data_IF_651446689799
#
_entry.id   IF_651446689799
#
_cell.length_a   1.000
_cell.length_b   1.000
_cell.length_c   1.000
_cell.angle_alpha   90.00
_cell.angle_beta   90.00
_cell.angle_gamma   90.00
#
_symmetry.space_group_name_H-M   'P 1'
#
loop_
_entity.id
_entity.type
_entity.pdbx_description
1 polymer ?
#
# COMPACT_ATOMS: atom_id res chain seq x y z
N UNK A 1 -0.32 -25.64 8.10
CA UNK A 1 0.18 -24.24 8.47
C UNK A 1 1.95 -24.22 8.67
N UNK A 2 1.99 -24.70 9.40
CA UNK A 2 4.00 -24.28 9.57
C UNK A 2 4.57 -25.03 8.72
N UNK A 3 4.11 -25.88 7.35
CA UNK A 3 5.19 -25.90 6.15
C UNK A 3 5.20 -25.16 5.49
N UNK A 4 3.86 -23.98 4.87
CA UNK A 4 3.76 -22.95 4.26
C UNK A 4 4.53 -21.42 4.59
N UNK A 5 4.72 -21.62 6.16
CA UNK A 5 5.70 -20.54 6.65
C UNK A 5 6.87 -20.62 6.39
N UNK A 6 7.49 -21.71 6.65
CA UNK A 6 9.18 -22.63 6.21
C UNK A 6 9.11 -22.33 4.89
N UNK A 7 8.33 -22.82 4.14
CA UNK A 7 8.52 -22.48 2.48
C UNK A 7 8.57 -20.78 2.06
N UNK A 8 7.98 -19.86 2.91
CA UNK A 8 7.69 -18.87 2.43
C UNK A 8 9.59 -17.87 2.93
N UNK A 9 9.86 -18.46 3.83
CA UNK A 9 11.00 -17.99 4.43
C UNK A 9 12.37 -18.93 3.58
N UNK A 10 11.99 -19.22 2.65
CA UNK A 10 13.28 -19.76 1.95
C UNK A 10 13.16 -19.33 0.36
N UNK A 11 12.22 -17.87 0.40
CA UNK A 11 12.55 -17.41 -0.62
C UNK A 11 13.83 -16.44 -0.59
N UNK A 12 14.33 -15.97 -1.88
CA UNK A 12 15.32 -15.39 -2.06
C UNK A 12 15.43 -13.93 -1.68
N UNK A 13 15.75 -13.01 -1.00
CA UNK A 13 15.87 -11.89 -0.14
C UNK A 13 15.60 -10.63 -1.46
N UNK A 14 16.06 -11.15 -2.53
CA UNK A 14 16.16 -10.41 -4.10
C UNK A 14 14.50 -10.64 -4.19
N UNK A 15 13.17 -11.16 -4.34
CA UNK A 15 12.10 -10.35 -4.60
C UNK A 15 11.35 -9.65 -3.86
N UNK A 16 11.46 -8.46 -4.31
CA UNK A 16 11.46 -7.25 -3.90
C UNK A 16 9.56 -7.15 -3.33
N UNK A 17 8.97 -7.85 -4.14
CA UNK A 17 7.51 -7.86 -3.42
C UNK A 17 7.23 -8.84 -2.60
N UNK A 18 7.41 -9.96 -2.44
CA UNK A 18 7.69 -10.69 -0.96
C UNK A 18 8.73 -9.69 0.14
N UNK A 19 9.67 -9.22 -0.36
CA UNK A 19 10.08 -8.65 1.23
C UNK A 19 9.08 -7.46 1.50
N UNK A 20 8.86 -6.38 0.18
CA UNK A 20 7.58 -5.66 0.68
C UNK A 20 6.63 -5.41 1.42
N UNK A 21 6.35 -6.93 0.98
CA UNK A 21 4.73 -7.12 1.52
C UNK A 21 5.02 -7.92 2.97
N UNK A 22 5.69 -8.43 3.55
CA UNK A 22 6.13 -9.24 4.86
C UNK A 22 7.01 -7.85 5.66
N UNK A 23 7.83 -6.94 5.22
CA UNK A 23 8.12 -5.85 6.19
C UNK A 23 7.28 -4.39 6.57
N UNK A 24 6.61 -4.02 5.06
CA UNK A 24 6.01 -2.49 5.17
C UNK A 24 4.27 -2.64 5.06
N UNK A 25 3.71 -4.09 4.25
CA UNK A 25 2.68 -3.63 3.96
C UNK A 25 1.75 -4.70 4.79
N UNK A 26 2.38 -6.06 5.38
CA UNK A 26 1.86 -6.88 6.00
C UNK A 26 2.86 -7.59 7.22
N UNK A 27 3.66 -6.98 7.70
CA UNK A 27 4.55 -7.46 8.92
C UNK A 27 4.23 -8.58 9.87
N UNK A 28 2.89 -8.52 10.69
CA UNK A 28 2.26 -9.36 11.12
C UNK A 28 1.67 -10.51 10.63
N UNK A 29 1.84 -10.74 8.96
CA UNK A 29 1.41 -11.66 8.30
C UNK A 29 -0.14 -12.35 8.41
N UNK A 30 -0.89 -11.28 9.43
CA UNK A 30 -1.91 -11.76 9.86
C UNK A 30 -3.08 -11.72 8.86
N UNK A 31 -4.51 -11.95 8.59
CA UNK A 31 -5.49 -11.63 8.27
C UNK A 31 -5.92 -10.14 8.73
N UNK A 32 -6.18 -8.88 8.01
CA UNK A 32 -6.26 -7.58 8.50
C UNK A 32 -8.00 -7.66 9.03
N UNK A 33 -7.65 -6.83 9.85
CA UNK A 33 -9.29 -6.77 10.67
C UNK A 33 -10.32 -5.96 9.55
N UNK A 34 -10.09 -5.26 8.63
CA UNK A 34 -10.67 -4.74 7.39
C UNK A 34 -11.64 -6.35 6.76
N UNK A 35 -11.37 -7.14 6.69
CA UNK A 35 -12.09 -8.65 6.49
C UNK A 35 -13.18 -9.21 7.51
N UNK A 36 -12.84 -8.99 8.86
CA UNK A 36 -14.07 -9.39 9.49
C UNK A 36 -15.62 -8.87 9.43
N UNK A 37 -16.19 -9.90 9.50
CA UNK A 37 -17.81 -9.65 9.36
C UNK A 37 -18.52 -8.46 10.19
N UNK A 38 -17.73 -8.10 11.13
CA UNK A 38 -18.17 -7.18 12.56
C UNK A 38 -18.11 -5.40 12.19
N UNK A 39 -17.28 -5.35 11.04
CA UNK A 39 -16.92 -3.92 10.67
C UNK A 39 -17.86 -3.82 9.42
N UNK A 40 -18.59 -3.18 9.46
CA UNK A 40 -19.20 -2.67 7.47
C UNK A 40 -18.22 -1.43 6.75
N UNK A 41 -18.00 -1.97 5.70
CA UNK A 41 -16.73 -0.77 4.59
C UNK A 41 -17.74 -1.71 3.42
N UNK A 42 -17.69 -0.24 2.78
CA UNK A 42 -18.52 -0.71 1.39
C UNK A 42 -17.46 -1.42 0.46
N UNK A 43 -17.68 -2.06 0.02
CA UNK A 43 -17.03 -2.92 -1.31
C UNK A 43 -15.95 -2.54 -1.92
N UNK A 44 -16.21 -1.31 -2.53
CA UNK A 44 -15.42 -0.65 -2.97
C UNK A 44 -13.81 -0.31 -2.80
N UNK A 45 -14.49 0.63 -1.38
CA UNK A 45 -13.34 0.89 -0.34
C UNK A 45 -12.32 -0.12 0.14
N UNK A 46 -13.19 -1.77 0.31
CA UNK A 46 -12.18 -2.57 0.71
C UNK A 46 -11.17 -3.11 -0.23
N UNK A 47 -11.78 -3.21 -1.28
CA UNK A 47 -11.61 -3.89 -3.08
C UNK A 47 -10.08 -2.62 -3.21
N UNK A 48 -10.25 -1.53 -3.06
CA UNK A 48 -9.15 -0.59 -3.61
C UNK A 48 -7.77 -0.96 -1.93
N UNK A 49 -8.44 -0.48 -0.99
CA UNK A 49 -7.09 -1.37 0.13
C UNK A 49 -6.84 -2.67 -0.12
N UNK A 50 -7.48 -3.80 -0.50
CA UNK A 50 -6.80 -4.93 -1.02
C UNK A 50 -5.58 -4.82 -2.04
N UNK A 51 -6.53 -3.92 -3.40
CA UNK A 51 -5.48 -3.90 -4.32
C UNK A 51 -3.97 -2.98 -3.75
N UNK A 52 -4.19 -2.06 -3.07
CA UNK A 52 -2.89 -1.54 -2.62
C UNK A 52 -1.88 -3.21 -1.78
N UNK A 53 -2.31 -3.41 -0.94
CA UNK A 53 -1.75 -4.56 -0.06
C UNK A 53 -1.27 -5.46 -0.86
N UNK A 54 -2.20 -5.68 -1.69
CA UNK A 54 -1.62 -7.21 -2.68
C UNK A 54 -0.38 -6.72 -4.06
N UNK A 55 -0.24 -5.25 -4.20
CA UNK A 55 0.81 -4.34 -5.09
C UNK A 55 -0.23 -4.85 -6.50
N UNK A 56 -1.68 -4.79 -6.64
CA UNK A 56 -2.38 -4.55 -8.09
C UNK A 56 -2.97 -3.44 -8.05
N UNK A 57 -2.67 -2.39 -8.06
CA UNK A 57 -2.76 -0.79 -8.11
C UNK A 57 -1.97 -0.52 -9.15
N UNK A 58 -2.09 0.76 -9.84
CA UNK A 58 -1.52 1.36 -11.19
C UNK A 58 -0.80 2.30 -10.42
N UNK A 59 -0.11 2.14 -9.12
CA UNK A 59 1.38 3.26 -9.10
C UNK A 59 2.12 3.13 -10.22
N UNK A 60 3.29 3.90 -10.56
CA UNK A 60 4.48 3.31 -11.76
C UNK A 60 5.45 2.42 -11.06
N UNK A 61 5.52 1.93 -9.98
CA UNK A 61 6.62 1.10 -9.25
C UNK A 61 5.77 -0.48 -9.90
N UNK A 62 4.83 -0.48 -9.97
CA UNK A 62 4.20 -1.88 -10.55
C UNK A 62 3.78 -1.74 -12.27
N UNK A 63 2.61 -0.61 -12.48
CA UNK A 63 3.02 -0.33 -14.32
C UNK A 63 4.82 -0.89 -14.82
N UNK A 64 5.57 0.07 -14.12
CA UNK A 64 6.67 0.39 -14.77
C UNK A 64 7.39 -1.36 -14.73
N UNK A 65 7.18 -1.99 -13.73
CA UNK A 65 6.94 -3.35 -13.78
C UNK A 65 7.42 -4.03 -14.38
N UNK A 66 5.34 -3.82 -14.68
CA UNK A 66 5.38 -4.86 -16.18
C UNK A 66 5.63 -4.41 -17.51
N UNK A 67 6.10 -3.66 -17.51
CA UNK A 67 6.80 -2.86 -18.82
C UNK A 67 8.33 -2.62 -18.68
N UNK A 68 8.95 -3.87 -18.10
CA UNK A 68 10.20 -3.88 -17.28
C UNK A 68 11.23 -2.69 -17.00
N UNK A 69 10.54 -1.75 -16.99
CA UNK A 69 11.39 -0.61 -16.86
C UNK A 69 12.32 -0.51 -15.95
N UNK A 70 13.41 -0.32 -15.03
CA UNK A 70 13.74 0.11 -14.53
C UNK A 70 13.21 0.82 -13.15
N UNK A 71 13.56 0.47 -11.80
CA UNK A 71 12.95 0.76 -10.57
C UNK A 71 12.97 2.21 -10.88
N UNK A 72 14.06 2.71 -11.30
CA UNK A 72 14.33 3.99 -10.97
C UNK A 72 13.59 4.84 -12.00
N UNK A 73 13.39 4.56 -13.14
CA UNK A 73 13.02 4.94 -13.96
C UNK A 73 11.09 5.48 -13.59
N UNK A 74 10.23 4.85 -12.51
CA UNK A 74 8.90 4.96 -12.12
C UNK A 74 8.63 5.76 -11.18
N UNK A 75 9.13 6.92 -11.55
CA UNK A 75 9.23 8.79 -11.14
C UNK A 75 7.88 8.77 -10.82
N UNK A 76 7.47 9.58 -9.55
CA UNK A 76 6.32 9.90 -9.51
C UNK A 76 5.95 12.05 -9.99
N UNK A 77 5.35 11.82 -10.87
CA UNK A 77 4.84 13.40 -11.35
C UNK A 77 4.82 14.43 -10.33
N UNK A 78 5.17 14.42 -8.54
CA UNK A 78 5.31 15.75 -8.02
C UNK A 78 6.26 16.09 -8.37
N UNK A 79 7.61 15.44 -8.71
CA UNK A 79 9.10 16.36 -9.04
C UNK A 79 9.62 15.01 -9.81
N UNK A 80 9.19 14.52 -10.08
CA UNK A 80 10.19 13.68 -11.55
C UNK A 80 11.32 13.09 -11.01
N UNK A 81 11.71 12.97 -10.00
CA UNK A 81 12.69 12.45 -9.00
C UNK A 81 12.71 11.19 -8.13
N UNK A 82 11.71 11.11 -7.29
CA UNK A 82 11.26 9.98 -6.36
C UNK A 82 10.58 9.06 -7.37
N UNK A 83 10.64 7.76 -7.06
CA UNK A 83 9.68 6.66 -7.34
C UNK A 83 8.54 7.00 -6.93
N UNK A 84 7.54 6.78 -7.25
CA UNK A 84 6.03 6.10 -6.92
C UNK A 84 5.95 4.73 -6.80
N UNK A 85 6.25 5.47 -5.17
CA UNK A 85 5.76 3.75 -4.32
C UNK A 85 4.81 3.92 -3.28
N UNK A 86 4.03 3.18 -2.52
CA UNK A 86 3.37 2.97 -1.76
C UNK A 86 3.44 3.88 -0.80
N UNK A 87 5.28 3.59 0.02
CA UNK A 87 5.51 5.05 0.93
C UNK A 87 5.14 6.00 0.62
N UNK A 88 5.77 6.76 -0.96
CA UNK A 88 5.67 7.61 -1.50
C UNK A 88 4.51 8.34 -1.62
N UNK A 89 3.76 7.67 -1.92
CA UNK A 89 2.60 8.08 -2.27
C UNK A 89 1.09 8.18 -1.03
N UNK A 90 1.65 7.38 -0.02
CA UNK A 90 0.55 7.47 1.33
C UNK A 90 1.18 7.62 2.42
N UNK A 91 2.91 8.71 2.38
CA UNK A 91 3.17 9.00 3.66
C UNK A 91 3.84 10.43 3.33
N UNK A 92 4.48 10.80 2.05
CA UNK A 92 5.35 11.79 1.71
C UNK A 92 4.95 12.85 0.53
N UNK A 93 4.16 12.37 -0.53
CA UNK A 93 3.45 12.80 -2.05
C UNK A 93 3.13 14.02 -1.37
N UNK A 94 3.50 15.39 -1.88
CA UNK A 94 3.03 16.60 -2.08
C UNK A 94 1.78 16.46 -2.51
N UNK A 95 1.39 15.55 -3.77
CA UNK A 95 0.38 15.37 -4.73
C UNK A 95 -0.91 14.78 -3.95
N UNK A 96 -0.97 14.24 -2.33
CA UNK A 96 -1.43 13.57 -1.72
C UNK A 96 -1.49 13.80 -0.16
N UNK A 97 -1.10 15.13 -0.19
CA UNK A 97 -0.82 16.29 1.35
C UNK A 97 -2.25 16.37 1.77
N UNK A 98 -2.70 17.02 0.91
CA UNK A 98 -4.25 17.30 1.43
C UNK A 98 -5.17 16.48 1.67
N UNK A 99 -4.67 15.06 1.23
CA UNK A 99 -5.88 13.89 1.69
C UNK A 99 -5.09 13.40 2.81
N UNK A 100 -4.16 13.48 3.19
CA UNK A 100 -3.39 13.19 4.80
C UNK A 100 -4.28 13.96 5.64
N UNK A 101 -3.82 15.42 5.19
CA UNK A 101 -4.38 16.67 5.71
C UNK A 101 -6.40 16.02 6.27
N UNK A 102 -6.79 15.59 5.72
CA UNK A 102 -8.45 15.38 5.78
C UNK A 102 -8.12 14.42 6.82
N UNK A 103 -7.20 13.49 6.95
CA UNK A 103 -7.21 11.92 7.57
C UNK A 103 -6.37 12.07 8.76
N UNK A 104 -6.06 12.93 9.03
CA UNK A 104 -4.84 13.57 10.67
C UNK A 104 -5.05 12.59 11.35
N UNK A 105 -6.72 11.95 12.16
CA UNK A 105 -6.45 11.01 13.23
C UNK A 105 -5.67 9.56 12.84
N UNK A 106 -5.14 9.36 11.65
CA UNK A 106 -4.49 8.40 11.40
C UNK A 106 -2.88 8.27 11.41
N UNK A 107 -2.02 7.29 11.62
CA UNK A 107 -0.94 7.08 11.83
C UNK A 107 -0.10 7.46 10.36
N UNK A 108 0.79 8.32 10.33
CA UNK A 108 1.49 8.52 9.22
C UNK A 108 3.17 8.02 9.21
N UNK A 109 3.44 7.52 10.68
CA UNK A 109 4.54 7.70 10.60
C UNK A 109 5.42 6.62 10.14
N UNK A 110 4.59 5.05 9.29
CA UNK A 110 5.25 4.25 9.06
C UNK A 110 4.82 3.68 7.71
N UNK A 111 4.50 3.06 6.89
CA UNK A 111 3.53 2.45 6.20
C UNK A 111 3.10 1.21 6.68
N UNK A 112 3.96 0.29 7.84
CA UNK A 112 3.37 -0.61 8.75
C UNK A 112 2.19 0.10 10.19
N UNK A 113 2.76 1.11 10.15
CA UNK A 113 1.57 1.31 11.32
C UNK A 113 0.63 2.20 10.56
N UNK A 114 0.57 2.77 9.11
CA UNK A 114 -0.66 3.14 8.85
C UNK A 114 -1.70 2.30 8.17
N UNK A 115 -0.84 0.99 7.63
CA UNK A 115 -2.13 -0.04 6.81
C UNK A 115 -2.09 -1.22 7.82
N UNK A 116 -1.90 -1.21 9.25
CA UNK A 116 -1.74 -2.57 9.77
C UNK A 116 -2.30 -2.21 11.56
N UNK A 117 -2.42 -1.00 11.47
CA UNK A 117 -3.27 -0.28 12.68
C UNK A 117 -4.54 -0.34 13.08
N UNK A 118 -4.86 -0.79 14.31
CA UNK A 118 -6.27 -0.91 14.33
C UNK A 118 -6.92 0.20 15.03
N UNK A 119 -7.25 1.26 14.11
CA UNK A 119 -8.04 2.52 14.80
C UNK A 119 -8.66 2.50 13.18
N UNK A 120 -9.59 3.71 13.12
CA UNK A 120 -10.33 4.36 12.20
C UNK A 120 -10.05 3.88 11.01
N UNK A 121 -10.40 2.01 10.79
CA UNK A 121 -10.47 1.37 9.85
C UNK A 121 -11.75 1.66 8.14
N UNK A 122 -12.54 2.37 8.66
CA UNK A 122 -13.26 3.46 7.61
C UNK A 122 -12.59 3.78 6.95
N UNK A 123 -12.04 4.86 7.54
CA UNK A 123 -11.24 6.40 7.37
C UNK A 123 -9.78 5.53 6.56
N UNK A 124 -9.28 4.70 7.03
CA UNK A 124 -7.98 4.14 6.28
C UNK A 124 -8.46 3.26 4.73
N UNK A 125 -9.77 2.91 4.98
CA UNK A 125 -10.06 2.63 3.16
C UNK A 125 -10.39 3.48 2.42
N UNK A 126 -10.96 4.70 3.28
CA UNK A 126 -11.29 6.10 2.57
C UNK A 126 -9.86 6.46 1.68
N UNK A 127 -8.90 6.79 2.57
CA UNK A 127 -8.10 7.27 2.57
C UNK A 127 -6.96 6.59 0.91
N UNK A 128 -7.23 5.04 2.01
CA UNK A 128 -6.25 4.79 0.04
C UNK A 128 -7.01 4.90 -0.88
N UNK A 129 -8.45 4.66 -1.10
CA UNK A 129 -9.08 4.79 -2.34
C UNK A 129 -8.69 6.10 -2.59
N UNK A 130 -9.09 7.13 -2.21
CA UNK A 130 -8.55 8.72 -2.58
C UNK A 130 -7.09 8.82 -2.63
N UNK A 131 -6.58 7.74 -2.77
CA UNK A 131 -4.99 8.41 -3.08
C UNK A 131 -4.52 7.21 -4.38
N UNK A 132 -5.34 6.49 -4.35
CA UNK A 132 -5.10 5.53 -5.43
C UNK A 132 -5.94 6.13 -6.51
N UNK A 133 -6.93 7.08 -6.62
CA UNK A 133 -7.74 7.27 -7.24
C UNK A 133 -7.19 8.79 -8.09
N UNK A 134 -6.21 9.52 -7.20
CA UNK A 134 -5.42 10.39 -7.55
C UNK A 134 -4.39 10.47 -8.41
N UNK A 135 -3.78 9.29 -8.11
CA UNK A 135 -2.54 8.08 -9.10
C UNK A 135 -3.37 6.94 -10.35
N UNK A 136 -5.03 7.01 -10.33
CA UNK A 136 -4.78 6.23 -11.22
C UNK A 136 -5.36 7.04 -12.79
N UNK A 137 -4.60 7.18 -13.35
CA UNK A 137 -4.29 7.84 -14.64
C UNK A 137 -3.01 8.42 -15.06
N UNK A 138 -2.10 8.40 -14.16
CA UNK A 138 -0.46 8.86 -14.46
C UNK A 138 0.34 7.87 -15.52
#
# INVERSE_FOLDING_TARGET
MEQLKQQIRCKPDIASKFVTYRSELNSGLYVHKIYKKSLYIPDYLRVSFTRLRLMSHNLKIETGRWSRLPREASVCNCNNIVVQDECHVLLECPLSQHIREAYNQLDFTSLDNLLNGDFHLVDLCKYVNEVLKLFSGC
#
